data_IF_286916227763
#
_entry.id   IF_286916227763
#
_cell.length_a   1.000
_cell.length_b   1.000
_cell.length_c   1.000
_cell.angle_alpha   90.00
_cell.angle_beta   90.00
_cell.angle_gamma   90.00
#
_symmetry.space_group_name_H-M   'P 1'
#
loop_
_entity.id
_entity.type
_entity.pdbx_description
1 polymer ?
#
# COMPACT_ATOMS: atom_id res chain seq x y z
N UNK A 1 -5.36 -4.10 -18.75
CA UNK A 1 -5.65 -2.87 -19.86
C UNK A 1 -6.04 -3.38 -20.44
N UNK A 2 -7.82 -2.76 -21.03
CA UNK A 2 -8.55 -3.08 -22.03
C UNK A 2 -8.14 -2.20 -23.45
N UNK A 3 -8.06 -2.83 -24.42
CA UNK A 3 -7.17 -1.45 -25.62
C UNK A 3 -7.76 -0.95 -26.07
N UNK A 4 -9.23 -0.45 -25.53
CA UNK A 4 -9.59 0.99 -25.88
C UNK A 4 -9.28 2.25 -24.56
N UNK A 5 -8.74 2.02 -23.26
CA UNK A 5 -8.35 2.37 -22.19
C UNK A 5 -7.15 2.75 -22.24
N UNK A 6 -6.46 2.19 -23.25
CA UNK A 6 -4.50 1.78 -23.42
C UNK A 6 -4.38 3.27 -24.57
N UNK A 7 -5.52 3.09 -25.41
CA UNK A 7 -5.74 4.38 -26.49
C UNK A 7 -5.99 5.57 -26.15
N UNK A 8 -6.99 5.90 -25.46
CA UNK A 8 -7.57 7.34 -24.45
C UNK A 8 -6.45 7.99 -23.78
N UNK A 9 -5.42 6.91 -22.77
CA UNK A 9 -4.54 7.36 -21.88
C UNK A 9 -3.55 7.76 -22.99
N UNK A 10 -2.96 7.09 -24.11
CA UNK A 10 -2.03 7.82 -24.65
C UNK A 10 -2.42 9.06 -25.58
N UNK A 11 -4.03 9.48 -25.72
CA UNK A 11 -4.04 11.06 -26.39
C UNK A 11 -4.01 11.74 -25.23
N UNK A 12 -3.64 11.75 -23.79
CA UNK A 12 -4.04 12.23 -23.03
C UNK A 12 -5.12 12.75 -21.98
N UNK A 13 -6.32 12.01 -22.33
CA UNK A 13 -7.74 11.60 -21.90
C UNK A 13 -7.62 10.80 -20.47
N UNK A 14 -7.53 11.59 -19.12
CA UNK A 14 -7.52 10.56 -18.30
C UNK A 14 -8.83 9.68 -17.94
N UNK A 15 -8.56 8.53 -17.77
CA UNK A 15 -9.92 7.38 -18.08
C UNK A 15 -9.83 7.00 -16.33
N UNK A 16 -10.92 6.43 -15.88
CA UNK A 16 -11.28 6.11 -14.61
C UNK A 16 -10.36 4.88 -14.17
N UNK A 17 -10.15 3.78 -15.12
CA UNK A 17 -9.39 2.62 -15.35
C UNK A 17 -7.96 2.91 -15.49
N UNK A 18 -7.47 4.42 -15.61
CA UNK A 18 -5.89 4.73 -16.15
C UNK A 18 -5.65 5.48 -14.62
N UNK A 19 -6.98 6.42 -14.05
CA UNK A 19 -6.77 7.03 -12.67
C UNK A 19 -6.13 5.88 -11.56
N UNK A 20 -7.09 4.85 -11.55
CA UNK A 20 -6.95 3.26 -10.45
C UNK A 20 -6.42 3.11 -10.60
N UNK A 21 -5.65 2.39 -12.29
CA UNK A 21 -4.00 2.24 -12.23
C UNK A 21 -2.61 2.68 -11.74
N UNK A 22 -3.19 3.89 -12.02
CA UNK A 22 -1.90 4.88 -11.17
C UNK A 22 -1.96 5.05 -9.61
N UNK A 23 -2.65 5.07 -9.40
CA UNK A 23 -3.51 5.05 -7.70
C UNK A 23 -2.20 3.56 -7.40
N UNK A 24 -2.52 2.34 -8.15
CA UNK A 24 -2.48 0.90 -7.73
C UNK A 24 -0.44 0.86 -7.63
N UNK A 25 -0.12 1.71 -8.72
CA UNK A 25 0.71 1.82 -9.18
C UNK A 25 2.15 2.34 -7.88
N UNK A 26 1.19 3.29 -7.67
CA UNK A 26 1.99 4.42 -6.38
C UNK A 26 1.89 3.94 -5.31
N UNK A 27 0.56 3.38 -4.62
CA UNK A 27 1.06 2.07 -3.57
C UNK A 27 1.18 0.92 -3.69
N UNK A 28 1.71 0.58 -4.85
CA UNK A 28 2.55 -0.60 -4.73
C UNK A 28 4.10 -0.37 -4.44
N UNK A 29 4.26 1.03 -5.36
CA UNK A 29 5.66 2.00 -4.74
C UNK A 29 5.68 2.25 -2.97
N UNK A 30 5.14 2.32 -2.59
CA UNK A 30 4.99 2.72 -1.43
C UNK A 30 5.23 1.57 -0.54
N UNK A 31 4.60 0.23 -0.79
CA UNK A 31 4.71 -0.82 -0.21
C UNK A 31 5.95 -1.51 -0.23
N UNK A 32 6.73 -1.28 -1.31
CA UNK A 32 8.07 -1.79 -1.64
C UNK A 32 8.87 -1.02 -0.72
N UNK A 33 8.62 0.76 -0.82
CA UNK A 33 9.57 1.36 0.13
C UNK A 33 9.53 1.04 1.09
N UNK A 34 8.29 0.65 1.84
CA UNK A 34 8.35 0.16 3.13
C UNK A 34 8.87 -0.74 3.60
N UNK A 35 8.96 -2.15 2.97
CA UNK A 35 9.40 -3.47 2.91
C UNK A 35 11.21 -3.17 3.20
N UNK A 36 11.31 -2.07 2.30
CA UNK A 36 12.73 -1.71 1.91
C UNK A 36 13.47 -1.28 3.20
N UNK A 37 12.75 -0.57 3.56
CA UNK A 37 12.85 0.10 5.14
C UNK A 37 13.05 -0.65 6.24
N UNK A 38 12.18 -1.10 6.23
CA UNK A 38 11.79 -2.52 7.39
C UNK A 38 13.04 -2.97 7.69
N UNK A 39 13.25 -3.81 6.52
CA UNK A 39 14.26 -5.02 6.42
C UNK A 39 15.13 -4.23 7.03
N UNK A 40 15.81 -2.66 6.60
CA UNK A 40 17.41 -2.55 6.47
C UNK A 40 17.46 -2.08 8.36
N UNK A 41 16.34 -1.49 8.61
CA UNK A 41 16.48 -1.25 9.76
C UNK A 41 16.11 -2.51 10.74
N UNK A 42 15.79 -3.03 10.53
CA UNK A 42 15.72 -4.99 11.33
C UNK A 42 16.97 -5.14 11.44
N UNK A 43 17.68 -5.36 10.51
CA UNK A 43 19.22 -5.74 10.13
C UNK A 43 19.94 -5.27 11.02
N UNK A 44 20.09 -3.67 11.05
CA UNK A 44 20.55 -2.85 11.17
C UNK A 44 20.39 -2.61 13.19
N UNK A 45 19.04 -2.68 13.36
CA UNK A 45 19.02 -2.88 14.79
C UNK A 45 18.91 -3.83 16.02
N UNK A 46 19.19 -5.28 15.15
CA UNK A 46 19.70 -6.24 15.47
C UNK A 46 21.08 -6.41 15.60
N UNK A 47 21.69 -6.11 14.82
CA UNK A 47 23.21 -5.66 15.00
C UNK A 47 23.84 -5.17 16.22
N UNK A 48 23.40 -3.65 16.02
CA UNK A 48 23.59 -2.98 17.25
C UNK A 48 22.83 -3.86 18.71
N UNK A 49 21.81 -3.85 18.72
CA UNK A 49 21.38 -4.21 20.26
C UNK A 49 22.75 -5.84 20.81
N UNK A 50 22.88 -6.10 19.76
CA UNK A 50 24.14 -7.43 19.79
C UNK A 50 25.57 -6.58 20.33
N UNK A 51 25.78 -5.72 20.53
CA UNK A 51 27.00 -5.00 20.62
C UNK A 51 26.79 -4.10 22.29
N UNK A 52 27.92 -4.46 23.09
CA UNK A 52 28.15 -4.43 24.50
C UNK A 52 27.32 -2.60 24.48
N UNK A 53 26.87 -2.70 25.79
CA UNK A 53 26.15 -0.94 26.27
C UNK A 53 26.69 0.14 25.97
N UNK A 54 26.70 0.59 24.91
CA UNK A 54 27.56 1.94 25.06
C UNK A 54 26.16 2.65 25.44
N UNK A 55 26.88 4.23 25.76
CA UNK A 55 25.92 4.94 26.38
C UNK A 55 24.35 4.95 25.93
N UNK A 56 23.65 5.11 26.80
CA UNK A 56 22.19 4.82 26.49
C UNK A 56 21.82 5.48 24.95
N UNK A 57 20.72 5.61 24.09
CA UNK A 57 20.28 5.95 22.97
C UNK A 57 20.57 7.43 22.79
N UNK A 58 19.63 7.93 23.98
CA UNK A 58 19.89 9.53 24.74
C UNK A 58 21.14 10.26 24.64
N UNK A 59 21.89 9.52 25.03
CA UNK A 59 23.25 10.29 25.52
C UNK A 59 24.39 10.31 24.05
N UNK A 60 23.50 8.86 23.23
CA UNK A 60 24.59 8.90 21.69
C UNK A 60 23.97 10.13 21.02
N UNK A 61 22.93 10.17 20.90
CA UNK A 61 22.36 11.65 20.13
C UNK A 61 22.51 12.52 21.01
N UNK A 62 22.55 12.87 21.88
CA UNK A 62 23.09 14.41 22.45
C UNK A 62 24.41 14.73 22.12
N UNK A 63 25.39 13.71 21.90
CA UNK A 63 26.87 13.72 21.38
C UNK A 63 26.62 13.86 20.02
N UNK A 64 25.78 13.12 19.08
CA UNK A 64 25.91 13.53 18.06
C UNK A 64 25.02 14.73 17.23
N UNK A 65 24.29 15.01 18.53
CA UNK A 65 23.56 16.84 17.67
C UNK A 65 24.58 18.02 18.50
N UNK A 66 25.50 17.63 19.61
CA UNK A 66 26.49 19.10 19.51
C UNK A 66 27.36 18.77 18.63
N UNK A 67 27.74 18.04 18.05
CA UNK A 67 28.80 17.97 16.80
C UNK A 67 28.08 18.24 15.65
N UNK A 68 26.77 17.99 15.05
CA UNK A 68 25.88 18.76 14.08
C UNK A 68 25.78 20.37 14.03
N UNK A 69 26.33 21.04 15.31
CA UNK A 69 25.89 22.52 15.47
C UNK A 69 26.84 23.19 14.86
N UNK A 70 27.81 22.03 14.02
CA UNK A 70 29.21 22.70 13.59
C UNK A 70 28.44 23.14 11.57
N UNK A 71 27.29 23.20 11.15
CA UNK A 71 26.95 23.15 9.96
C UNK A 71 27.13 24.90 9.91
N UNK A 72 27.74 25.21 8.83
CA UNK A 72 28.53 26.31 9.07
C UNK A 72 27.28 27.50 8.29
N UNK A 73 26.02 27.09 7.81
CA UNK A 73 24.78 28.29 7.13
C UNK A 73 23.79 27.92 8.16
N UNK A 74 23.06 29.04 8.51
CA UNK A 74 21.86 29.24 9.27
C UNK A 74 21.01 28.47 8.93
N UNK A 75 20.58 28.33 7.69
CA UNK A 75 19.37 27.20 6.94
C UNK A 75 19.94 25.63 7.41
N UNK A 76 21.20 25.54 7.24
CA UNK A 76 21.95 23.93 7.64
C UNK A 76 21.31 23.52 8.86
N UNK A 77 21.31 24.90 9.94
CA UNK A 77 21.35 24.54 11.47
C UNK A 77 19.58 24.58 12.15
N UNK A 78 18.77 25.21 11.56
CA UNK A 78 17.66 24.91 11.28
C UNK A 78 17.26 23.65 11.15
N UNK A 79 17.55 23.15 9.86
CA UNK A 79 17.06 21.78 9.69
C UNK A 79 17.83 20.56 10.50
N UNK A 80 18.90 20.76 10.94
CA UNK A 80 19.35 20.42 11.88
C UNK A 80 18.85 19.60 13.14
N UNK A 81 18.31 21.02 13.77
CA UNK A 81 17.69 21.23 14.93
C UNK A 81 16.30 20.53 14.78
N UNK A 82 15.36 20.80 13.33
CA UNK A 82 14.47 20.23 13.20
C UNK A 82 14.36 18.16 13.09
N UNK A 83 15.20 17.49 12.18
CA UNK A 83 15.68 16.61 12.18
C UNK A 83 16.12 15.87 13.77
N UNK A 84 16.72 16.58 14.60
CA UNK A 84 16.94 16.20 16.10
C UNK A 84 15.49 16.23 17.00
N UNK A 85 15.01 17.06 16.47
CA UNK A 85 13.69 17.54 17.38
C UNK A 85 12.73 16.52 16.93
N UNK A 86 12.76 15.78 15.63
CA UNK A 86 11.73 14.50 15.08
C UNK A 86 11.97 13.60 15.48
N UNK A 87 13.39 13.37 15.75
CA UNK A 87 14.16 12.17 16.60
C UNK A 87 13.74 11.74 17.59
N UNK A 88 14.23 13.18 18.70
CA UNK A 88 13.53 13.02 19.80
C UNK A 88 11.95 12.26 20.68
N UNK A 89 10.89 13.26 19.57
CA UNK A 89 9.69 13.24 19.38
C UNK A 89 9.10 11.55 19.26
N UNK A 90 10.03 11.27 18.24
CA UNK A 90 10.19 9.75 17.58
C UNK A 90 10.55 8.55 18.97
N UNK A 91 11.50 9.08 19.71
CA UNK A 91 12.13 8.02 20.76
C UNK A 91 10.84 7.74 22.06
N UNK A 92 10.76 8.86 22.26
CA UNK A 92 9.86 10.13 23.01
C UNK A 92 8.27 9.21 23.09
N UNK A 93 8.03 9.34 22.04
CA UNK A 93 6.46 8.64 21.91
C UNK A 93 6.32 7.32 21.78
N UNK A 94 7.72 6.89 21.50
CA UNK A 94 7.44 5.16 21.26
C UNK A 94 8.37 4.50 22.52
N UNK A 95 8.52 5.18 23.60
CA UNK A 95 9.45 4.87 24.90
C UNK A 95 11.22 4.12 24.35
N UNK A 96 11.17 4.53 23.10
CA UNK A 96 12.68 3.91 23.14
C UNK A 96 14.00 4.26 23.37
N UNK A 97 14.50 3.81 24.36
CA UNK A 97 15.44 4.14 25.27
C UNK A 97 16.83 2.85 25.13
N UNK A 98 16.55 1.78 24.60
CA UNK A 98 17.81 1.25 24.11
C UNK A 98 17.85 0.75 22.61
N UNK A 99 18.63 0.05 22.44
CA UNK A 99 18.74 -0.49 20.53
C UNK A 99 18.10 -1.21 20.57
N UNK A 100 18.48 -2.46 22.15
CA UNK A 100 16.97 -3.54 21.87
C UNK A 100 15.34 -2.41 21.55
N UNK A 101 15.47 -2.19 22.21
CA UNK A 101 13.95 -1.62 22.41
C UNK A 101 13.47 -1.19 21.00
N UNK A 102 14.51 -0.17 20.24
CA UNK A 102 14.31 -0.09 18.66
C UNK A 102 14.60 -1.35 18.10
N UNK A 103 14.76 -2.18 18.19
CA UNK A 103 14.71 -3.57 17.38
C UNK A 103 13.14 -4.44 17.58
N UNK A 104 13.01 -3.90 18.79
CA UNK A 104 11.67 -4.73 19.20
C UNK A 104 10.14 -3.92 18.50
N UNK A 105 10.56 -2.47 18.21
CA UNK A 105 9.55 -1.35 17.63
C UNK A 105 9.79 -1.86 16.49
N UNK A 106 11.40 -2.38 15.68
CA UNK A 106 11.51 -2.64 14.08
C UNK A 106 10.16 -4.72 13.84
N UNK A 107 10.44 -5.20 14.93
CA UNK A 107 9.77 -6.16 14.79
C UNK A 107 8.43 -5.76 14.58
N UNK A 108 7.88 -5.17 15.58
CA UNK A 108 6.51 -4.87 15.25
C UNK A 108 6.32 -4.26 14.14
N UNK A 109 6.78 -3.21 13.84
CA UNK A 109 6.40 -1.91 12.59
C UNK A 109 6.50 -3.56 11.57
N UNK A 110 7.06 -4.36 11.21
CA UNK A 110 7.34 -4.95 9.93
C UNK A 110 6.23 -6.53 10.29
N UNK A 111 5.36 -6.97 11.28
CA UNK A 111 4.87 -7.18 11.73
C UNK A 111 3.28 -6.48 11.05
N UNK A 112 2.94 -5.42 11.89
CA UNK A 112 2.12 -4.79 11.16
C UNK A 112 2.21 -4.02 10.17
N UNK A 113 3.22 -4.10 9.17
CA UNK A 113 3.40 -4.19 7.77
C UNK A 113 2.85 -5.47 6.65
N UNK A 114 3.22 -6.77 6.79
CA UNK A 114 2.64 -7.50 6.55
C UNK A 114 0.88 -7.80 6.67
N UNK A 115 0.54 -7.54 8.28
CA UNK A 115 -0.82 -7.64 8.71
C UNK A 115 -1.70 -6.66 7.48
N UNK A 116 -1.36 -5.28 7.43
CA UNK A 116 -2.04 -3.80 6.58
C UNK A 116 -1.72 -4.56 5.45
N UNK A 117 -0.95 -5.21 4.51
CA UNK A 117 -0.73 -5.84 3.34
C UNK A 117 -1.56 -6.39 3.03
N UNK A 118 -1.64 -7.73 3.90
CA UNK A 118 -2.39 -8.65 3.57
C UNK A 118 -4.16 -8.38 3.59
N UNK A 119 -4.60 -7.45 4.65
CA UNK A 119 -5.62 -6.89 4.78
C UNK A 119 -6.02 -5.93 3.30
N UNK A 120 -5.05 -5.20 2.63
CA UNK A 120 -5.24 -4.48 1.39
C UNK A 120 -5.59 -5.07 0.42
N UNK A 121 -4.88 -6.19 0.07
CA UNK A 121 -4.44 -7.60 -0.91
C UNK A 121 -5.94 -8.35 -0.88
N UNK A 122 -6.35 -8.90 0.65
CA UNK A 122 -8.00 -9.30 0.43
C UNK A 122 -8.93 -8.09 0.29
N UNK A 123 -8.64 -6.95 0.77
CA UNK A 123 -9.94 -6.09 0.25
C UNK A 123 -10.06 -6.04 -1.36
N UNK A 124 -8.97 -5.41 -1.93
CA UNK A 124 -9.15 -5.44 -3.33
C UNK A 124 -9.33 -7.08 -4.17
N UNK A 125 -9.14 -8.06 -3.89
CA UNK A 125 -9.19 -9.25 -4.25
C UNK A 125 -11.15 -9.45 -4.11
N UNK A 126 -11.68 -8.84 -2.75
CA UNK A 126 -12.89 -8.91 -2.80
C UNK A 126 -13.15 -8.03 -3.36
N UNK A 127 -13.63 -7.01 -3.49
CA UNK A 127 -13.59 -5.79 -4.40
C UNK A 127 -13.47 -6.20 -5.53
N UNK A 128 -12.86 -6.71 -6.32
CA UNK A 128 -12.67 -7.36 -7.67
C UNK A 128 -13.52 -8.21 -7.84
N UNK A 129 -13.74 -9.23 -7.36
CA UNK A 129 -15.31 -10.44 -7.37
C UNK A 129 -16.08 -9.62 -7.17
N UNK A 130 -16.71 -8.77 -6.51
CA UNK A 130 -17.96 -8.30 -6.54
C UNK A 130 -18.29 -7.18 -7.46
N UNK A 131 -17.16 -6.38 -7.93
CA UNK A 131 -17.49 -5.69 -9.22
C UNK A 131 -17.41 -6.40 -10.31
N UNK A 132 -17.24 -8.14 -10.70
CA UNK A 132 -17.46 -8.93 -11.59
C UNK A 132 -18.80 -9.52 -11.73
N UNK A 133 -19.27 -9.64 -10.55
CA UNK A 133 -20.80 -9.70 -9.94
C UNK A 133 -21.74 -9.44 -10.50
N UNK A 134 -21.31 -7.89 -10.12
CA UNK A 134 -22.26 -6.12 -10.40
C UNK A 134 -22.18 -6.51 -11.84
N UNK A 135 -21.46 -6.68 -12.40
CA UNK A 135 -20.79 -6.20 -13.99
C UNK A 135 -21.82 -7.21 -14.80
N UNK A 136 -21.83 -8.41 -14.26
CA UNK A 136 -22.69 -9.74 -14.65
C UNK A 136 -24.04 -9.34 -14.66
N UNK A 137 -24.58 -9.24 -13.17
CA UNK A 137 -25.82 -8.73 -13.08
C UNK A 137 -26.26 -7.64 -13.70
N UNK A 138 -25.59 -6.53 -13.99
CA UNK A 138 -26.10 -5.46 -14.88
C UNK A 138 -26.17 -6.21 -16.31
N UNK A 139 -25.15 -7.03 -16.84
CA UNK A 139 -24.84 -7.58 -18.47
C UNK A 139 -26.39 -8.52 -18.50
N UNK A 140 -26.86 -9.04 -17.44
CA UNK A 140 -27.78 -10.09 -17.51
C UNK A 140 -29.00 -9.10 -17.39
N UNK A 141 -29.37 -8.20 -16.74
CA UNK A 141 -30.73 -7.35 -16.79
C UNK A 141 -30.55 -6.28 -18.23
N UNK A 142 -29.45 -6.21 -18.32
CA UNK A 142 -29.46 -5.26 -19.90
C UNK A 142 -30.07 -6.17 -20.82
N UNK A 143 -29.28 -7.06 -20.95
CA UNK A 143 -30.22 -7.96 -22.50
C UNK A 143 -30.72 -9.03 -22.22
N UNK A 144 -31.75 -9.24 -20.94
CA UNK A 144 -33.09 -9.52 -20.72
C UNK A 144 -34.15 -9.24 -21.40
N UNK A 145 -34.28 -7.85 -22.28
CA UNK A 145 -35.78 -8.05 -23.00
C UNK A 145 -35.25 -8.29 -24.07
N UNK A 146 -34.35 -8.82 -24.92
CA UNK A 146 -33.82 -8.88 -25.91
C UNK A 146 -34.00 -10.52 -26.49
N UNK A 147 -33.16 -11.28 -24.83
CA UNK A 147 -33.66 -12.56 -24.79
C UNK A 147 -35.11 -12.94 -24.99
N UNK A 148 -35.95 -12.24 -24.08
CA UNK A 148 -37.55 -12.05 -23.95
C UNK A 148 -37.94 -11.51 -25.46
N UNK A 149 -37.72 -10.55 -26.33
CA UNK A 149 -38.28 -10.81 -27.34
C UNK A 149 -37.64 -11.88 -28.45
N UNK A 150 -36.76 -12.33 -28.67
CA UNK A 150 -36.37 -13.97 -29.41
C UNK A 150 -37.70 -15.28 -29.03
N UNK A 151 -37.93 -14.89 -27.83
CA UNK A 151 -39.04 -16.13 -27.40
C UNK A 151 -40.64 -15.72 -27.83
N UNK A 152 -40.77 -14.36 -28.21
CA UNK A 152 -41.89 -13.77 -28.66
C UNK A 152 -41.88 -13.61 -30.57
N UNK A 153 -40.80 -13.85 -31.17
CA UNK A 153 -40.52 -13.78 -32.31
C UNK A 153 -41.00 -15.12 -33.09
N UNK A 154 -41.72 -15.38 -34.23
CA UNK A 154 -42.24 -16.28 -35.07
C UNK A 154 -40.97 -16.98 -35.16
N UNK A 155 -41.19 -18.86 -35.46
CA UNK A 155 -39.90 -19.55 -35.84
C UNK A 155 -39.38 -19.00 -37.11
N UNK A 156 -40.10 -18.74 -38.05
CA UNK A 156 -39.54 -18.38 -40.13
C UNK A 156 -39.07 -17.01 -39.39
N UNK A 157 -38.98 -16.32 -38.39
CA UNK A 157 -37.94 -14.99 -38.34
C UNK A 157 -36.86 -15.06 -37.08
N UNK A 158 -36.52 -16.01 -36.61
CA UNK A 158 -35.65 -16.09 -35.18
C UNK A 158 -34.43 -16.54 -35.81
N UNK A 159 -34.08 -16.91 -36.99
CA UNK A 159 -32.98 -17.03 -37.37
C UNK A 159 -32.16 -15.82 -37.76
N UNK A 160 -32.69 -15.20 -38.17
CA UNK A 160 -32.54 -13.59 -38.67
C UNK A 160 -32.35 -12.60 -37.63
N UNK A 161 -33.02 -13.20 -35.97
CA UNK A 161 -32.78 -12.19 -34.97
C UNK A 161 -31.80 -12.57 -34.05
N UNK A 162 -31.47 -13.93 -34.31
CA UNK A 162 -30.59 -14.41 -33.20
C UNK A 162 -29.14 -13.96 -34.37
N UNK A 163 -28.76 -13.47 -35.72
CA UNK A 163 -27.80 -13.01 -36.17
C UNK A 163 -27.70 -11.61 -35.94
N UNK A 164 -28.88 -10.77 -35.88
CA UNK A 164 -28.68 -9.20 -35.49
C UNK A 164 -28.43 -9.18 -34.23
N UNK A 165 -28.79 -10.21 -33.31
CA UNK A 165 -28.92 -10.20 -31.79
C UNK A 165 -27.54 -11.14 -31.02
N UNK A 166 -27.16 -11.64 -32.40
CA UNK A 166 -26.00 -13.02 -31.92
C UNK A 166 -24.88 -12.15 -30.57
N UNK A 167 -24.44 -11.04 -30.64
CA UNK A 167 -23.92 -10.80 -29.57
C UNK A 167 -23.94 -10.31 -28.01
N UNK A 168 -25.36 -9.69 -28.06
CA UNK A 168 -26.35 -9.87 -26.67
C UNK A 168 -26.68 -10.93 -26.74
N UNK A 169 -27.15 -12.14 -26.96
CA UNK A 169 -27.60 -12.73 -26.53
C UNK A 169 -26.67 -13.67 -25.87
N UNK A 170 -25.49 -13.78 -26.78
CA UNK A 170 -24.14 -14.42 -26.19
C UNK A 170 -23.57 -13.21 -24.98
N UNK A 171 -23.53 -12.46 -24.96
CA UNK A 171 -23.54 -11.90 -23.24
C UNK A 171 -24.16 -12.03 -21.93
N UNK A 172 -25.71 -12.39 -22.60
CA UNK A 172 -26.58 -12.53 -21.95
C UNK A 172 -26.95 -14.07 -21.27
N UNK A 173 -26.34 -15.06 -22.55
CA UNK A 173 -25.97 -16.49 -21.91
C UNK A 173 -25.12 -16.54 -20.85
N UNK A 174 -24.04 -16.18 -21.16
CA UNK A 174 -22.59 -16.24 -20.09
C UNK A 174 -23.03 -15.38 -18.89
N UNK A 175 -23.56 -14.32 -18.90
CA UNK A 175 -24.24 -13.76 -17.48
C UNK A 175 -25.29 -14.84 -16.76
N UNK A 176 -25.86 -15.40 -17.93
CA UNK A 176 -27.38 -16.22 -17.16
C UNK A 176 -26.23 -17.54 -16.58
N UNK A 177 -25.26 -17.93 -17.05
CA UNK A 177 -24.58 -19.38 -16.33
C UNK A 177 -23.75 -18.48 -15.82
N UNK A 178 -23.07 -17.50 -15.56
CA UNK A 178 -22.64 -17.20 -14.49
C UNK A 178 -23.29 -16.97 -13.04
N UNK A 179 -24.54 -16.15 -12.91
CA UNK A 179 -24.93 -16.00 -12.17
C UNK A 179 -25.76 -17.48 -11.25
N UNK A 180 -26.21 -18.78 -12.79
CA UNK A 180 -26.95 -19.43 -11.63
C UNK A 180 -25.91 -20.33 -11.13
N UNK A 181 -24.24 -20.56 -11.48
CA UNK A 181 -23.29 -20.79 -10.87
C UNK A 181 -23.05 -20.42 -9.18
N UNK A 182 -23.10 -18.77 -9.41
CA UNK A 182 -23.04 -18.33 -8.44
C UNK A 182 -24.23 -18.54 -6.74
N UNK A 183 -25.54 -18.96 -7.78
CA UNK A 183 -26.68 -19.35 -7.20
C UNK A 183 -26.29 -20.59 -6.36
N UNK A 184 -25.56 -21.43 -7.55
CA UNK A 184 -25.59 -23.32 -7.38
C UNK A 184 -24.70 -23.11 -6.33
N UNK A 185 -23.86 -22.36 -6.10
CA UNK A 185 -22.37 -22.34 -4.77
C UNK A 185 -22.96 -21.59 -3.72
N UNK A 186 -24.38 -21.56 -3.95
CA UNK A 186 -24.64 -20.87 -2.35
C UNK A 186 -24.93 -19.28 -2.01
N UNK A 187 -24.15 -18.52 -2.99
CA UNK A 187 -24.88 -17.08 -2.81
C UNK A 187 -25.68 -16.20 -3.18
N UNK A 188 -26.08 -15.55 -2.17
CA UNK A 188 -27.46 -14.34 -2.39
C UNK A 188 -27.20 -13.60 -3.84
N UNK A 189 -27.92 -13.88 -5.05
CA UNK A 189 -28.20 -12.23 -5.30
C UNK A 189 -28.53 -11.30 -5.44
N UNK A 190 -28.07 -10.27 -4.71
CA UNK A 190 -28.11 -9.13 -3.98
C UNK A 190 -26.97 -8.08 -4.29
N UNK A 191 -27.26 -7.43 -5.27
CA UNK A 191 -26.38 -6.18 -6.01
C UNK A 191 -26.16 -5.39 -5.24
N UNK A 192 -27.40 -4.78 -4.40
CA UNK A 192 -27.23 -3.99 -3.24
C UNK A 192 -26.03 -3.96 -2.33
N UNK A 193 -25.99 -5.26 -1.65
CA UNK A 193 -25.33 -5.40 -0.71
C UNK A 193 -23.79 -5.52 -0.93
N UNK A 194 -23.23 -6.28 -2.60
CA UNK A 194 -22.33 -6.06 -2.82
C UNK A 194 -22.01 -4.54 -2.82
N UNK A 195 -22.73 -3.72 -3.45
CA UNK A 195 -22.51 -2.09 -3.92
C UNK A 195 -22.10 -2.05 -2.51
N UNK A 196 -22.55 -2.12 -0.90
CA UNK A 196 -22.59 -1.77 0.35
C UNK A 196 -21.18 -2.55 0.44
N UNK A 197 -21.34 -3.62 0.19
CA UNK A 197 -19.56 -4.25 0.43
C UNK A 197 -18.26 -3.51 -0.02
N UNK A 198 -18.67 -2.86 -1.66
CA UNK A 198 -17.64 -2.72 -1.87
C UNK A 198 -17.51 -1.33 -1.41
N UNK A 199 -18.04 -0.73 -0.91
CA UNK A 199 -18.32 0.73 -0.48
C UNK A 199 -17.17 0.59 0.98
N UNK A 200 -17.67 -0.54 1.84
CA UNK A 200 -16.60 -0.59 2.76
C UNK A 200 -15.53 -0.91 2.95
N UNK A 201 -15.18 -1.63 1.85
CA UNK A 201 -13.40 -2.29 1.78
C UNK A 201 -12.71 -1.31 1.25
N UNK A 202 -13.64 -0.29 0.18
CA UNK A 202 -13.02 0.95 -0.24
C UNK A 202 -12.29 1.40 0.78
N UNK A 203 -13.32 2.15 2.26
CA UNK A 203 -12.69 3.14 2.88
C UNK A 203 -11.84 2.20 3.75
N UNK A 204 -12.06 0.53 4.18
CA UNK A 204 -11.15 0.42 4.83
C UNK A 204 -9.56 0.60 4.28
N UNK A 205 -9.75 0.09 2.81
CA UNK A 205 -8.46 0.15 1.79
C UNK A 205 -7.89 1.28 2.13
N UNK A 206 -8.83 2.90 1.56
CA UNK A 206 -7.92 3.63 2.00
C UNK A 206 -7.64 4.22 3.58
N UNK A 207 -8.15 3.67 4.97
CA UNK A 207 -7.76 3.72 5.81
C UNK A 207 -6.16 2.82 6.15
N UNK A 208 -6.45 1.93 5.53
CA UNK A 208 -5.18 1.24 5.45
C UNK A 208 -4.25 1.18 4.69
N UNK A 209 -4.07 1.96 3.77
CA UNK A 209 -3.32 3.11 2.90
C UNK A 209 -3.17 3.98 3.66
N UNK A 210 -3.34 4.81 4.31
CA UNK A 210 -3.18 5.79 5.65
C UNK A 210 -2.18 5.57 6.46
N UNK A 211 -2.61 4.41 7.05
CA UNK A 211 -1.87 3.73 8.01
C UNK A 211 -0.03 3.14 6.97
N UNK A 212 -0.24 2.79 5.99
CA UNK A 212 0.86 2.19 5.60
C UNK A 212 1.84 4.09 5.55
N UNK A 213 0.94 4.99 4.92
CA UNK A 213 1.75 6.41 4.62
C UNK A 213 2.47 6.80 6.27
N UNK A 214 1.82 6.91 7.45
CA UNK A 214 2.30 6.95 8.96
C UNK A 214 3.21 6.20 9.09
N UNK A 215 3.26 4.86 8.66
CA UNK A 215 4.29 4.09 9.07
C UNK A 215 5.54 4.47 8.49
N UNK A 216 5.55 4.73 7.11
CA UNK A 216 6.31 5.46 6.15
C UNK A 216 7.17 6.59 7.05
N UNK A 217 6.33 7.47 7.51
CA UNK A 217 7.08 9.00 7.82
C UNK A 217 8.23 8.11 9.54
N UNK A 218 7.34 7.09 10.20
CA UNK A 218 8.15 6.99 11.59
C UNK A 218 9.04 6.13 11.25
N UNK A 219 9.62 5.35 10.00
CA UNK A 219 10.54 4.78 9.37
C UNK A 219 11.60 5.64 8.40
N UNK A 220 10.94 7.11 8.35
CA UNK A 220 11.83 8.01 7.90
C UNK A 220 12.76 8.18 9.32
N UNK A 221 12.13 8.87 10.79
CA UNK A 221 12.50 8.81 11.93
C UNK A 221 13.48 8.04 12.16
N UNK A 222 13.17 6.51 12.17
CA UNK A 222 14.37 5.83 12.55
C UNK A 222 15.59 5.81 11.34
N UNK A 223 15.21 5.91 9.97
CA UNK A 223 16.62 6.04 9.44
C UNK A 223 17.24 7.14 9.60
N UNK A 224 16.80 8.05 10.29
CA UNK A 224 17.70 9.44 10.71
C UNK A 224 18.50 9.39 12.08
N UNK A 225 17.90 8.30 12.83
CA UNK A 225 18.53 7.91 13.99
C UNK A 225 19.78 7.18 13.86
N UNK A 226 19.69 5.90 12.59
CA UNK A 226 20.60 4.76 12.20
C UNK A 226 22.16 5.71 11.58
N UNK A 227 21.42 7.18 10.99
CA UNK A 227 22.50 7.95 10.63
C UNK A 227 23.44 8.73 11.53
N UNK A 228 22.48 8.89 11.99
CA UNK A 228 23.29 10.20 13.63
C UNK A 228 24.53 8.55 14.04
N UNK A 229 23.67 7.91 14.67
CA UNK A 229 24.38 6.63 15.07
C UNK A 229 25.22 6.25 14.50
N UNK A 230 25.53 6.25 13.39
CA UNK A 230 26.51 5.58 12.65
C UNK A 230 27.82 7.24 11.98
N UNK A 231 27.55 7.93 12.11
CA UNK A 231 28.34 9.84 11.80
C UNK A 231 29.00 9.41 13.42
N UNK A 232 28.65 9.03 14.46
CA UNK A 232 29.20 9.00 15.44
C UNK A 232 29.70 7.73 15.43
N UNK A 233 29.75 6.89 15.21
CA UNK A 233 30.57 5.38 14.90
C UNK A 233 31.96 5.92 14.27
N UNK A 234 31.87 6.48 13.23
CA UNK A 234 33.11 7.05 12.47
C UNK A 234 33.50 7.51 13.00
N UNK A 235 33.53 8.69 13.55
CA UNK A 235 34.51 9.96 13.85
C UNK A 235 35.33 8.98 15.02
N UNK A 236 34.83 8.60 15.96
CA UNK A 236 35.31 7.75 17.44
C UNK A 236 36.53 6.78 16.44
N UNK A 237 36.17 6.42 15.51
CA UNK A 237 37.71 5.65 15.29
C UNK A 237 38.36 6.27 14.32
N UNK A 238 37.82 7.57 13.85
CA UNK A 238 39.32 8.59 12.84
C UNK A 238 40.13 9.06 14.63
N UNK A 239 39.11 9.58 15.31
CA UNK A 239 40.03 9.93 16.75
C UNK A 239 40.87 9.24 17.03
N UNK A 240 40.37 7.73 17.23
CA UNK A 240 41.77 6.95 18.04
C UNK A 240 42.31 6.49 16.96
N UNK A 241 42.53 6.61 15.51
CA UNK A 241 43.78 6.21 14.84
C UNK A 241 44.41 7.46 15.27
N UNK A 242 44.18 8.81 15.13
CA UNK A 242 45.21 10.11 15.19
C UNK A 242 45.63 9.81 16.55
N UNK A 243 44.84 8.88 17.95
CA UNK A 243 45.68 9.22 19.19
C UNK A 243 46.60 8.10 19.13
N UNK A 244 46.32 7.15 18.05
CA UNK A 244 47.80 5.64 18.03
C UNK A 244 48.51 5.92 16.99
N UNK A 245 48.60 7.34 16.44
CA UNK A 245 49.62 7.57 15.49
C UNK A 245 50.43 9.07 16.27
N UNK A 246 50.32 9.31 17.28
CA UNK A 246 50.97 10.19 18.40
C UNK A 246 51.72 9.31 19.14
#
# INVERSE_FOLDING_TARGET
MGVAATRMERRGIATEKGNLNRQISADNKLLKEIKARITRLYNWSKAEAGKPAKKGIMAELWEAQQQLKQANTRTGKIRALQESAALFYFLQSNGIQSMQQLHEKMVDMNARYYDLRGKIVSAERRIAALTERGEMWAQYNRYKPIRRQLNKVKPAKRELFEQRHSRELALYEAAARYLKELKDGGEALTPKAWEREIAQLTAEKEANTLQMKAMRNELKAAEQLRKAVNLLARQGQHHKKEEHEL
#
